data_IF_612674210751
#
_entry.id   IF_612674210751
#
_cell.length_a   1.000
_cell.length_b   1.000
_cell.length_c   1.000
_cell.angle_alpha   90.00
_cell.angle_beta   90.00
_cell.angle_gamma   90.00
#
_symmetry.space_group_name_H-M   'P 1'
#
loop_
_entity.id
_entity.type
_entity.pdbx_description
1 polymer ?
#
# COMPACT_ATOMS: atom_id res chain seq x y z
N UNK A 1 11.63 1.96 -18.62
CA UNK A 1 11.82 2.47 -18.37
C UNK A 1 13.36 3.44 -17.56
N UNK A 2 13.42 4.67 -16.66
CA UNK A 2 14.56 4.93 -16.46
C UNK A 2 15.69 4.43 -15.54
N UNK A 3 16.77 3.88 -15.13
CA UNK A 3 17.41 3.11 -14.31
C UNK A 3 17.16 3.94 -12.62
N UNK A 4 17.34 5.26 -12.75
CA UNK A 4 16.80 6.22 -11.71
C UNK A 4 15.27 5.81 -11.42
N UNK A 5 14.49 5.76 -12.27
CA UNK A 5 13.05 5.43 -11.54
C UNK A 5 12.69 3.32 -11.27
N UNK A 6 13.33 2.98 -11.83
CA UNK A 6 13.76 1.66 -11.28
C UNK A 6 14.03 1.31 -10.04
N UNK A 7 15.12 1.71 -9.96
CA UNK A 7 15.51 1.98 -8.25
C UNK A 7 14.86 2.52 -7.09
N UNK A 8 14.07 3.84 -7.41
CA UNK A 8 13.26 4.51 -6.83
C UNK A 8 12.25 3.34 -6.45
N UNK A 9 11.93 2.56 -7.42
CA UNK A 9 10.34 1.62 -7.34
C UNK A 9 10.59 0.34 -6.70
N UNK A 10 12.25 -0.04 -6.93
CA UNK A 10 12.98 -1.37 -5.77
C UNK A 10 12.46 -0.77 -4.07
N UNK A 11 13.13 0.28 -4.07
CA UNK A 11 13.23 0.26 -2.45
C UNK A 11 11.62 1.08 -2.26
N UNK A 12 10.68 1.61 -2.79
CA UNK A 12 9.56 1.50 -2.07
C UNK A 12 8.67 0.13 -2.34
N UNK A 13 9.27 -0.54 -2.81
CA UNK A 13 8.31 -2.19 -3.06
C UNK A 13 9.56 -2.81 -1.76
N UNK A 14 10.51 -2.86 -1.39
CA UNK A 14 11.55 -3.12 -0.28
C UNK A 14 10.92 -2.64 0.91
N UNK A 15 10.50 -1.69 1.09
CA UNK A 15 10.01 -0.89 2.40
C UNK A 15 8.57 -1.29 2.73
N UNK A 16 7.70 -1.51 1.45
CA UNK A 16 6.27 -2.09 1.95
C UNK A 16 6.33 -3.77 2.25
N UNK A 17 7.43 -4.34 1.79
CA UNK A 17 7.39 -5.96 2.08
C UNK A 17 7.98 -5.98 3.70
N UNK A 18 9.49 -4.94 3.99
CA UNK A 18 9.03 -5.07 5.29
C UNK A 18 8.18 -4.54 5.94
N UNK A 19 7.37 -3.65 5.73
CA UNK A 19 5.86 -3.02 6.60
C UNK A 19 5.39 -4.64 6.87
N UNK A 20 5.60 -5.09 5.61
CA UNK A 20 4.57 -6.38 5.99
C UNK A 20 4.98 -7.67 6.85
N UNK A 21 5.99 -7.37 7.17
CA UNK A 21 6.48 -8.45 8.40
C UNK A 21 5.57 -7.84 9.48
N UNK A 22 5.18 -6.73 9.99
CA UNK A 22 4.80 -6.60 10.84
C UNK A 22 3.16 -6.80 11.24
N UNK A 23 2.59 -7.29 10.32
CA UNK A 23 1.61 -7.88 10.64
C UNK A 23 1.50 -8.74 11.75
N UNK A 24 2.16 -9.86 11.90
CA UNK A 24 2.24 -10.60 13.02
C UNK A 24 2.63 -10.39 14.24
N UNK A 25 2.86 -8.80 14.22
CA UNK A 25 3.17 -8.29 15.62
C UNK A 25 2.01 -7.26 16.02
N UNK A 26 1.43 -6.74 14.58
CA UNK A 26 0.46 -6.03 15.17
C UNK A 26 -0.95 -6.67 15.31
N UNK A 27 -1.34 -8.22 14.36
CA UNK A 27 -2.23 -8.62 15.06
C UNK A 27 -2.72 -9.47 16.25
N UNK A 28 -1.31 -9.42 17.28
CA UNK A 28 -1.20 -9.60 18.88
C UNK A 28 -1.64 -8.56 19.63
N UNK A 29 -1.55 -7.19 18.91
CA UNK A 29 -2.07 -6.49 19.58
C UNK A 29 -4.04 -6.30 20.13
N UNK A 30 -3.80 -5.39 21.71
CA UNK A 30 -5.01 -6.03 22.27
C UNK A 30 -5.30 -4.12 22.30
N UNK A 31 -6.54 -4.09 22.32
CA UNK A 31 -7.75 -2.83 22.65
C UNK A 31 -6.90 -2.15 23.75
N UNK A 32 -6.56 -2.70 24.89
CA UNK A 32 -6.19 -2.49 26.31
C UNK A 32 -4.69 -2.08 25.60
N UNK A 33 -3.96 -2.61 25.43
CA UNK A 33 -2.21 -2.15 24.86
C UNK A 33 -2.55 -1.27 23.69
N UNK A 34 -3.76 -0.56 22.82
CA UNK A 34 -3.98 0.25 22.07
C UNK A 34 -4.16 1.71 22.71
N UNK A 35 -5.10 1.51 23.81
CA UNK A 35 -5.51 2.24 24.67
C UNK A 35 -4.64 2.75 25.67
N UNK A 36 -4.07 2.18 26.15
CA UNK A 36 -3.22 2.58 27.62
C UNK A 36 -1.57 3.00 27.47
N UNK A 37 -1.12 2.13 26.34
CA UNK A 37 0.37 2.37 25.96
C UNK A 37 0.40 3.05 24.40
N UNK A 38 0.73 4.42 25.00
CA UNK A 38 1.12 5.28 23.89
C UNK A 38 1.81 4.84 22.69
N UNK A 39 2.99 4.64 22.91
CA UNK A 39 4.26 4.15 22.20
C UNK A 39 3.85 3.04 21.31
N UNK A 40 2.60 1.97 21.71
CA UNK A 40 1.95 0.62 20.98
C UNK A 40 1.15 1.60 19.69
N UNK A 41 0.16 2.50 20.54
CA UNK A 41 -0.63 3.46 19.77
C UNK A 41 -0.35 3.76 18.22
N UNK A 42 1.07 4.87 18.80
CA UNK A 42 1.93 5.88 17.93
C UNK A 42 2.28 4.93 17.00
N UNK A 43 2.78 3.65 16.80
CA UNK A 43 3.18 2.44 16.00
C UNK A 43 2.39 1.99 14.97
N UNK A 44 1.27 1.33 15.82
CA UNK A 44 -0.06 1.11 15.22
C UNK A 44 -0.27 1.67 13.50
N UNK A 45 -0.54 2.93 14.05
CA UNK A 45 -1.14 4.04 13.53
C UNK A 45 -0.10 4.59 12.55
N UNK A 46 0.99 4.61 12.77
CA UNK A 46 2.14 5.39 11.82
C UNK A 46 2.59 4.11 10.58
N UNK A 47 2.15 2.78 11.48
CA UNK A 47 2.39 1.38 10.34
C UNK A 47 1.07 1.17 9.17
N UNK A 48 -0.06 1.68 9.58
CA UNK A 48 -0.96 1.73 8.92
C UNK A 48 -0.67 3.27 7.93
N UNK A 49 -0.06 3.93 8.17
CA UNK A 49 -0.15 5.35 7.38
C UNK A 49 0.96 4.70 5.99
N UNK A 50 2.20 3.83 6.74
CA UNK A 50 3.19 3.58 5.91
C UNK A 50 2.53 2.53 5.09
N UNK A 51 1.93 1.71 5.25
CA UNK A 51 1.31 1.30 4.23
C UNK A 51 0.21 1.78 3.36
N UNK A 52 -0.80 2.65 3.87
CA UNK A 52 -1.13 3.28 2.53
C UNK A 52 -0.50 4.03 2.15
N UNK A 53 0.40 4.84 2.49
CA UNK A 53 1.26 6.02 1.85
C UNK A 53 2.03 5.14 0.82
N UNK A 54 2.76 4.12 0.74
CA UNK A 54 3.30 3.35 0.04
C UNK A 54 2.83 2.46 -1.06
N UNK A 55 1.45 2.31 -0.95
CA UNK A 55 0.87 1.50 -1.82
C UNK A 55 0.36 3.03 -3.14
N UNK A 56 0.27 4.29 -2.65
CA UNK A 56 -0.20 4.86 -3.69
C UNK A 56 0.59 5.38 -4.17
N UNK A 57 2.16 5.88 -3.66
CA UNK A 57 3.39 5.87 -3.91
C UNK A 57 3.91 5.09 -5.25
N UNK A 58 3.92 3.69 -5.09
CA UNK A 58 3.66 2.56 -5.89
C UNK A 58 3.27 2.93 -7.14
N UNK A 59 1.59 3.04 -7.10
CA UNK A 59 0.45 3.39 -8.03
C UNK A 59 1.26 4.27 -8.71
N UNK A 60 0.93 5.25 -8.32
CA UNK A 60 1.70 7.06 -9.14
C UNK A 60 2.82 6.42 -9.41
N UNK A 61 3.76 5.61 -9.24
CA UNK A 61 5.09 5.34 -10.22
C UNK A 61 4.29 4.36 -11.50
N UNK A 62 3.82 3.02 -11.46
CA UNK A 62 3.29 2.91 -12.44
C UNK A 62 2.68 3.83 -13.46
N UNK A 63 1.38 4.56 -12.70
CA UNK A 63 1.20 5.55 -13.77
C UNK A 63 2.34 6.40 -14.51
N UNK A 64 3.01 6.97 -14.43
CA UNK A 64 4.12 7.50 -14.72
C UNK A 64 4.79 6.56 -15.52
N UNK A 65 5.01 5.48 -15.51
CA UNK A 65 5.58 4.49 -16.04
C UNK A 65 4.91 4.36 -17.83
N UNK A 66 3.61 4.06 -17.69
CA UNK A 66 2.88 3.98 -18.51
C UNK A 66 2.27 5.00 -19.36
N UNK A 67 2.80 6.29 -19.07
CA UNK A 67 2.72 7.46 -19.47
C UNK A 67 1.16 8.12 -18.73
N UNK A 68 0.67 7.30 -18.10
CA UNK A 68 -0.67 7.79 -17.38
C UNK A 68 -1.14 9.17 -16.67
N UNK A 69 -1.80 10.30 -16.65
CA UNK A 69 -2.10 10.69 -15.93
C UNK A 69 -2.56 10.28 -14.73
N UNK A 70 -1.94 11.25 -13.57
CA UNK A 70 -1.70 10.59 -12.24
C UNK A 70 -3.04 11.48 -11.54
N UNK A 71 -4.22 10.54 -11.28
CA UNK A 71 -5.27 11.77 -10.60
C UNK A 71 -5.04 12.36 -9.16
N UNK A 72 -5.74 13.50 -8.86
CA UNK A 72 -5.12 14.27 -7.88
C UNK A 72 -5.67 13.49 -6.54
N UNK A 73 -6.15 12.69 -5.96
CA UNK A 73 -6.68 12.18 -5.30
C UNK A 73 -6.13 10.88 -5.03
N UNK A 74 -5.50 10.44 -3.64
CA UNK A 74 -4.92 9.11 -3.52
C UNK A 74 -5.93 7.99 -3.85
N UNK A 75 -7.05 8.21 -3.57
CA UNK A 75 -8.37 7.03 -3.80
C UNK A 75 -8.34 6.91 -5.67
N UNK A 76 -8.44 7.93 -5.97
CA UNK A 76 -8.52 7.61 -7.96
C UNK A 76 -7.20 6.82 -7.80
N UNK A 77 -5.85 7.65 -7.65
CA UNK A 77 -5.17 6.87 -8.00
C UNK A 77 -4.77 5.78 -8.13
N UNK A 78 -5.09 4.90 -6.69
CA UNK A 78 -5.15 3.76 -6.39
C UNK A 78 -5.97 2.71 -7.38
N UNK A 79 -7.49 3.44 -7.80
CA UNK A 79 -8.33 2.69 -8.06
C UNK A 79 -7.88 2.77 -10.00
N UNK A 80 -7.15 3.44 -10.18
CA UNK A 80 -6.67 4.09 -11.84
C UNK A 80 -6.08 2.78 -12.30
N UNK A 81 -5.23 1.98 -11.13
CA UNK A 81 -4.02 1.16 -11.60
C UNK A 81 -4.87 -0.67 -11.91
N UNK A 82 -5.96 -0.76 -12.12
CA UNK A 82 -6.30 -1.76 -12.47
C UNK A 82 -7.30 -1.56 -13.89
N UNK A 83 -6.65 0.02 -14.13
CA UNK A 83 -6.83 -0.32 -16.40
C UNK A 83 -5.58 -0.44 -16.53
N UNK A 84 -4.50 -0.67 -15.89
CA UNK A 84 -2.87 -0.91 -16.80
C UNK A 84 -3.16 -2.40 -16.84
N UNK A 85 -2.44 -2.90 -18.29
CA UNK A 85 -2.67 -4.26 -18.22
C UNK A 85 -2.12 -5.09 -17.45
N UNK A 86 -2.18 -5.97 -16.85
CA UNK A 86 -1.39 -7.01 -15.80
C UNK A 86 -1.91 -7.17 -14.63
N UNK A 87 -2.61 -5.55 -14.41
CA UNK A 87 -3.10 -5.49 -13.01
C UNK A 87 -4.34 -5.44 -12.83
N UNK A 88 -5.20 -5.56 -13.42
CA UNK A 88 -7.06 -5.59 -13.60
C UNK A 88 -7.02 -6.54 -12.10
N UNK A 89 -6.58 -7.42 -11.50
CA UNK A 89 -6.70 -8.56 -10.46
C UNK A 89 -5.87 -7.78 -9.15
N UNK A 90 -5.20 -6.93 -8.99
CA UNK A 90 -4.45 -6.64 -8.18
C UNK A 90 -5.30 -5.99 -7.00
N UNK A 91 -6.36 -6.14 -7.10
CA UNK A 91 -7.70 -5.63 -5.77
C UNK A 91 -8.03 -4.02 -5.57
N UNK A 92 -7.66 -3.42 -6.55
CA UNK A 92 -7.02 -2.01 -6.51
C UNK A 92 -8.64 -0.77 -6.00
N UNK A 93 -9.70 -1.44 -6.31
CA UNK A 93 -11.11 -1.66 -5.64
C UNK A 93 -10.86 -1.36 -3.97
N UNK A 94 -10.65 -2.57 -3.45
CA UNK A 94 -10.39 -2.84 -2.30
C UNK A 94 -9.16 -1.97 -1.41
N UNK A 95 -8.31 -2.06 -1.89
CA UNK A 95 -7.20 -1.29 -1.67
C UNK A 95 -7.60 0.36 -1.50
N UNK A 96 -8.46 0.95 -2.68
CA UNK A 96 -8.60 2.20 -2.81
C UNK A 96 -9.80 2.63 -1.84
N UNK A 97 -10.27 1.63 -1.28
CA UNK A 97 -11.33 1.78 0.02
C UNK A 97 -10.71 1.84 1.57
N UNK A 98 -9.37 1.83 1.62
CA UNK A 98 -8.69 1.71 2.64
C UNK A 98 -7.54 3.05 2.71
N UNK A 99 -7.40 3.31 1.77
CA UNK A 99 -7.00 4.81 1.19
C UNK A 99 -7.49 5.68 2.30
N UNK A 100 -8.35 5.93 2.55
CA UNK A 100 -9.79 6.65 3.17
C UNK A 100 -9.21 6.83 4.42
N UNK A 101 -8.78 5.38 4.92
CA UNK A 101 -8.20 5.33 6.07
C UNK A 101 -6.70 6.24 7.11
N UNK A 102 -6.35 6.67 5.84
CA UNK A 102 -5.45 7.91 6.36
C UNK A 102 -6.13 9.12 7.14
N UNK A 103 -7.29 9.51 6.72
CA UNK A 103 -7.75 10.48 7.10
C UNK A 103 -8.55 10.12 8.67
N UNK A 104 -8.92 9.21 8.76
CA UNK A 104 -9.51 8.43 9.90
C UNK A 104 -8.49 8.53 10.77
N UNK A 105 -7.13 7.45 10.42
CA UNK A 105 -6.04 7.77 11.29
C UNK A 105 -5.83 8.93 12.15
N UNK A 106 -5.40 10.04 11.47
CA UNK A 106 -5.45 11.54 11.56
C UNK A 106 -6.52 11.88 12.80
N UNK A 107 -7.28 11.67 12.66
CA UNK A 107 -8.37 12.67 13.60
C UNK A 107 -8.11 12.08 15.23
N UNK A 108 -8.86 12.58 16.15
CA UNK A 108 -8.71 12.49 17.74
C UNK A 108 -9.35 11.27 18.38
N UNK A 109 -10.32 10.57 17.57
CA UNK A 109 -11.36 9.83 18.27
C UNK A 109 -10.82 8.25 18.50
N UNK A 110 -10.07 7.87 19.71
CA UNK A 110 -9.34 7.00 19.69
C UNK A 110 -10.24 5.56 19.76
N UNK A 111 -11.86 5.53 20.22
CA UNK A 111 -12.33 4.05 19.90
C UNK A 111 -12.91 3.90 18.79
N UNK A 112 -13.11 5.03 17.55
CA UNK A 112 -13.56 4.59 16.09
C UNK A 112 -12.25 4.13 15.61
N UNK A 113 -10.80 4.52 15.77
CA UNK A 113 -9.69 4.19 15.94
C UNK A 113 -9.46 2.92 15.46
N UNK A 114 -9.76 2.26 17.35
CA UNK A 114 -9.39 1.24 17.05
C UNK A 114 -9.98 0.28 16.38
N UNK A 115 -11.38 -0.08 16.68
CA UNK A 115 -12.67 -0.30 15.31
C UNK A 115 -11.66 -0.86 14.22
N UNK A 116 -11.32 0.35 13.27
CA UNK A 116 -10.98 0.63 12.28
C UNK A 116 -9.18 -0.57 11.82
N UNK A 117 -8.40 0.08 12.97
CA UNK A 117 -7.21 -0.59 13.04
C UNK A 117 -6.97 -1.83 12.80
N UNK A 118 -8.42 -2.65 13.67
CA UNK A 118 -8.32 -4.08 13.58
C UNK A 118 -8.79 -4.55 12.76
N UNK A 119 -9.98 -3.72 11.85
CA UNK A 119 -10.47 -4.33 11.00
C UNK A 119 -9.45 -4.24 9.90
N UNK A 120 -8.97 -2.98 9.72
CA UNK A 120 -7.73 -3.25 8.61
C UNK A 120 -6.51 -4.01 8.70
N UNK A 121 -6.12 -4.65 9.53
CA UNK A 121 -5.33 -5.18 9.84
C UNK A 121 -5.79 -6.87 9.67
N UNK A 122 -7.29 -7.23 10.67
CA UNK A 122 -7.80 -8.32 9.70
C UNK A 122 -8.44 -8.66 8.29
N UNK A 123 -8.37 -7.53 7.45
CA UNK A 123 -9.03 -7.92 5.84
C UNK A 123 -7.90 -7.90 5.11
N UNK A 124 -6.90 -6.32 5.68
CA UNK A 124 -5.74 -6.53 4.72
C UNK A 124 -4.50 -7.42 4.54
N UNK A 125 -3.82 -8.09 5.48
CA UNK A 125 -2.58 -8.97 5.43
C UNK A 125 -2.33 -9.43 3.89
N UNK A 126 -3.44 -10.77 3.56
CA UNK A 126 -3.52 -11.04 2.33
C UNK A 126 -3.96 -10.33 1.33
N UNK A 127 -4.46 -9.19 0.81
CA UNK A 127 -4.68 -8.24 0.04
C UNK A 127 -3.36 -7.45 -0.23
N UNK A 128 -2.45 -7.28 0.52
CA UNK A 128 -1.00 -6.51 0.25
C UNK A 128 0.17 -7.40 0.37
N UNK A 129 0.02 -8.64 0.38
CA UNK A 129 0.59 -9.54 -0.42
C UNK A 129 0.42 -9.78 -1.61
N UNK A 130 -0.62 -10.05 -1.94
CA UNK A 130 -1.20 -10.34 -3.27
C UNK A 130 -0.73 -8.96 -4.28
N UNK A 131 -1.59 -7.88 -3.50
CA UNK A 131 -0.34 -7.16 -4.19
C UNK A 131 0.95 -6.45 -4.47
N UNK A 132 1.61 -7.09 -3.54
CA UNK A 132 3.25 -6.86 -3.95
C UNK A 132 3.58 -8.20 -4.73
N UNK A 133 2.75 -9.53 -5.06
CA UNK A 133 3.18 -9.90 -5.84
C UNK A 133 2.79 -9.53 -7.47
N UNK A 134 1.51 -9.06 -7.87
CA UNK A 134 1.10 -8.83 -8.94
C UNK A 134 2.07 -7.70 -9.35
N UNK A 135 2.17 -6.93 -8.47
CA UNK A 135 3.33 -5.83 -9.02
C UNK A 135 4.57 -6.22 -9.53
N UNK A 136 5.57 -7.31 -8.56
CA UNK A 136 6.60 -8.01 -9.14
C UNK A 136 6.36 -8.17 -9.77
N UNK A 137 5.43 -8.86 -10.54
CA UNK A 137 5.20 -9.40 -11.95
C UNK A 137 5.08 -9.04 -13.14
N UNK A 138 4.54 -7.61 -12.41
CA UNK A 138 4.18 -6.68 -13.94
C UNK A 138 6.03 -5.98 -14.37
N UNK A 139 6.50 -5.33 -13.15
CA UNK A 139 7.63 -5.20 -13.25
C UNK A 139 8.78 -5.77 -13.83
N UNK A 140 8.78 -7.30 -13.70
CA UNK A 140 9.64 -7.75 -14.58
C UNK A 140 9.31 -8.39 -15.54
N UNK A 141 7.85 -8.42 -16.19
CA UNK A 141 7.78 -8.43 -17.52
C UNK A 141 7.97 -7.29 -18.78
N UNK A 142 8.17 -6.06 -17.38
CA UNK A 142 7.93 -4.79 -18.30
C UNK A 142 9.68 -4.63 -18.73
N UNK A 143 10.74 -5.22 -17.62
CA UNK A 143 12.13 -5.46 -17.64
C UNK A 143 12.63 -6.28 -19.13
N UNK A 144 11.71 -7.24 -18.81
CA UNK A 144 12.03 -8.37 -20.23
C UNK A 144 11.50 -7.48 -21.32
N UNK A 145 10.41 -7.07 -21.47
CA UNK A 145 10.07 -6.61 -22.77
C UNK A 145 11.04 -5.19 -23.31
N UNK A 146 11.60 -4.43 -22.34
CA UNK A 146 12.57 -3.81 -22.88
C UNK A 146 14.03 -3.74 -23.14
N UNK A 147 14.35 -5.31 -22.72
CA UNK A 147 15.39 -6.15 -22.97
C UNK A 147 15.11 -6.47 -24.80
N UNK A 148 14.23 -7.22 -25.21
CA UNK A 148 13.93 -7.20 -26.03
C UNK A 148 13.96 -6.05 -27.50
N UNK A 149 13.91 -5.25 -27.20
CA UNK A 149 13.88 -4.02 -28.11
C UNK A 149 15.33 -3.73 -28.17
N UNK A 150 16.32 -3.47 -27.47
CA UNK A 150 17.46 -3.58 -27.62
C UNK A 150 18.29 -4.36 -28.16
#
# INVERSE_FOLDING_TARGET
>A
MTQESEDRFIRHLNFLEEELKDYTKFKKLTREEYLKKRDKRRNVERWVENLINSTVDICRMILNIEGMAVPDTYRATVSMISTVGGLEEVGADKLSKWVRFRNIVAHEYLDIKWNSIKKFIDETETLYKNFVVIIKQYVKSKQEAEQEEE
#
